data_IF_726535381252
#
_entry.id   IF_726535381252
#
_cell.length_a   1.000
_cell.length_b   1.000
_cell.length_c   1.000
_cell.angle_alpha   90.00
_cell.angle_beta   90.00
_cell.angle_gamma   90.00
#
_symmetry.space_group_name_H-M   'P 1'
#
loop_
_entity.id
_entity.type
_entity.pdbx_description
1 polymer ?
#
# COMPACT_ATOMS: atom_id res chain seq x y z
N UNK A 1 -14.19 -7.19 2.87
CA UNK A 1 -13.50 -7.52 1.68
C UNK A 1 -11.68 -6.80 2.27
N UNK A 2 -11.02 -8.09 1.66
CA UNK A 2 -9.50 -8.11 1.66
C UNK A 2 -8.98 -6.74 0.71
N UNK A 3 -8.92 -5.60 1.04
CA UNK A 3 -8.16 -5.06 -0.21
C UNK A 3 -6.67 -4.57 -0.14
N UNK A 4 -6.47 -5.97 -1.31
CA UNK A 4 -4.84 -6.70 -1.49
C UNK A 4 -4.40 -5.09 -2.00
N UNK A 5 -3.60 -4.32 -1.81
CA UNK A 5 -2.70 -3.94 -2.61
C UNK A 5 -1.45 -4.55 -3.78
N UNK A 6 -1.73 -5.24 -4.48
CA UNK A 6 -1.08 -6.11 -4.99
C UNK A 6 0.23 -5.31 -5.48
N UNK A 7 1.46 -5.45 -4.71
CA UNK A 7 2.69 -4.81 -4.72
C UNK A 7 2.91 -5.46 -6.10
N UNK A 8 2.95 -6.14 -6.69
CA UNK A 8 3.33 -7.13 -7.60
C UNK A 8 2.96 -6.04 -9.05
N UNK A 9 2.03 -5.41 -8.74
CA UNK A 9 1.71 -4.05 -10.25
C UNK A 9 1.85 -2.78 -9.95
N UNK A 10 3.25 -2.70 -8.92
CA UNK A 10 3.86 -1.66 -8.59
C UNK A 10 5.31 -1.23 -9.73
N UNK A 11 5.22 -0.02 -10.13
CA UNK A 11 6.79 0.33 -10.73
C UNK A 11 7.36 -0.30 -9.82
N UNK A 12 8.86 -0.95 -10.90
CA UNK A 12 9.51 -1.37 -10.28
C UNK A 12 10.78 -0.66 -10.09
N UNK A 13 10.84 0.36 -10.88
CA UNK A 13 11.62 1.98 -10.82
C UNK A 13 11.06 2.73 -10.46
N UNK A 14 11.68 4.13 -9.26
CA UNK A 14 11.69 4.86 -9.08
C UNK A 14 10.86 6.24 -10.15
N UNK A 15 11.53 6.15 -11.31
CA UNK A 15 11.40 7.06 -12.80
C UNK A 15 10.11 6.27 -13.41
N UNK A 16 9.34 4.95 -13.01
CA UNK A 16 8.48 4.86 -13.75
C UNK A 16 7.41 5.08 -12.56
N UNK A 17 7.75 4.68 -11.20
CA UNK A 17 6.56 5.21 -10.18
C UNK A 17 6.04 6.74 -10.26
N UNK A 18 7.17 7.52 -10.23
CA UNK A 18 7.23 8.57 -10.60
C UNK A 18 5.91 9.47 -11.48
N UNK A 19 6.13 8.73 -12.93
CA UNK A 19 5.34 9.19 -14.06
C UNK A 19 4.40 8.13 -13.85
N UNK A 20 4.07 7.01 -13.24
CA UNK A 20 2.64 7.27 -12.97
C UNK A 20 1.89 7.57 -12.18
N UNK A 21 2.41 7.74 -10.85
CA UNK A 21 1.89 8.21 -9.53
C UNK A 21 1.92 9.63 -9.44
N UNK A 22 2.06 10.56 -10.67
CA UNK A 22 2.13 11.76 -10.33
C UNK A 22 1.41 12.52 -10.08
N UNK A 23 0.08 12.28 -9.87
CA UNK A 23 -0.83 13.27 -9.64
C UNK A 23 -2.25 12.14 -8.63
N UNK A 24 -3.58 12.81 -7.85
CA UNK A 24 -4.30 11.94 -7.67
C UNK A 24 -4.99 11.16 -8.46
N UNK A 25 -5.44 11.50 -10.01
CA UNK A 25 -5.97 10.94 -10.95
C UNK A 25 -5.55 9.96 -10.96
N UNK A 26 -4.24 9.65 -11.37
CA UNK A 26 -3.76 7.54 -11.53
C UNK A 26 -3.84 7.25 -9.96
N UNK A 27 -3.79 8.02 -8.91
CA UNK A 27 -3.73 6.90 -7.57
C UNK A 27 -5.14 6.45 -7.54
N UNK A 28 -6.14 7.46 -7.78
CA UNK A 28 -7.70 7.19 -7.62
C UNK A 28 -8.17 6.13 -8.57
N UNK A 29 -7.15 5.92 -9.83
CA UNK A 29 -7.48 5.03 -10.54
C UNK A 29 -7.08 3.36 -10.90
N UNK A 30 -5.94 3.47 -10.01
CA UNK A 30 -5.50 2.72 -9.65
C UNK A 30 -6.28 1.98 -8.18
N UNK A 31 -6.43 3.15 -7.33
CA UNK A 31 -7.62 2.42 -6.11
C UNK A 31 -8.76 1.53 -6.53
N UNK A 32 -9.20 2.76 -7.55
CA UNK A 32 -10.95 2.03 -7.82
C UNK A 32 -10.51 0.06 -8.62
N UNK A 33 -9.27 0.43 -9.99
CA UNK A 33 -8.95 -1.19 -10.23
C UNK A 33 -8.54 -2.11 -8.73
N UNK A 34 -8.15 -1.57 -7.88
CA UNK A 34 -7.89 -2.65 -6.70
C UNK A 34 -9.42 -2.90 -6.32
N UNK A 35 -10.07 -1.99 -5.89
CA UNK A 35 -11.35 -1.98 -5.03
C UNK A 35 -11.84 -2.79 -5.79
N UNK A 36 -12.06 -2.70 -7.27
CA UNK A 36 -13.65 -3.51 -7.87
C UNK A 36 -12.60 -3.79 -9.53
N UNK A 37 -11.48 -5.33 -8.77
CA UNK A 37 -11.19 -5.57 -10.24
C UNK A 37 -12.13 -6.55 -11.14
N UNK A 38 -13.37 -6.89 -10.65
CA UNK A 38 -13.85 -7.17 -12.04
C UNK A 38 -14.91 -6.14 -12.39
N UNK A 39 -15.16 -5.10 -12.06
CA UNK A 39 -16.04 -3.64 -12.32
C UNK A 39 -16.71 -3.33 -11.42
N UNK A 40 -17.13 -2.18 -11.31
CA UNK A 40 -17.78 -1.73 -9.95
C UNK A 40 -19.61 -2.21 -10.34
N UNK A 41 -19.39 -2.71 -8.98
CA UNK A 41 -21.26 -3.16 -8.82
C UNK A 41 -22.10 -2.75 -7.70
N UNK A 42 -22.79 -1.83 -7.67
CA UNK A 42 -23.43 -0.85 -6.43
C UNK A 42 -23.96 -1.69 -5.29
N UNK A 43 -23.81 -1.37 -4.27
CA UNK A 43 -24.18 -2.19 -3.22
C UNK A 43 -25.51 -2.21 -2.75
N UNK A 44 -26.01 -1.00 -3.01
CA UNK A 44 -27.49 -0.90 -3.11
C UNK A 44 -28.68 -1.08 -4.00
N UNK A 45 -28.15 -0.53 -5.38
CA UNK A 45 -29.02 -1.08 -6.32
C UNK A 45 -28.55 -2.38 -7.23
N UNK A 46 -27.70 -2.93 -7.38
CA UNK A 46 -27.02 -4.09 -8.04
C UNK A 46 -26.55 -3.42 -9.20
N UNK A 47 -26.70 -1.94 -10.15
CA UNK A 47 -25.86 -1.55 -10.93
C UNK A 47 -24.50 -2.04 -11.62
N UNK A 48 -24.55 -2.42 -12.25
CA UNK A 48 -22.98 -2.31 -13.19
C UNK A 48 -22.32 -1.37 -13.70
N UNK A 49 -23.38 -0.38 -14.24
CA UNK A 49 -22.63 0.94 -14.79
C UNK A 49 -21.78 1.66 -14.19
N UNK A 50 -20.49 2.19 -14.85
CA UNK A 50 -19.42 2.58 -14.13
C UNK A 50 -19.85 3.57 -13.34
N UNK A 51 -19.56 4.52 -12.49
CA UNK A 51 -20.12 5.59 -11.59
C UNK A 51 -19.62 6.47 -12.12
N UNK A 52 -20.08 8.35 -11.44
CA UNK A 52 -19.47 9.26 -11.50
C UNK A 52 -18.54 9.27 -10.41
N UNK A 53 -17.65 10.17 -10.86
CA UNK A 53 -15.88 10.69 -9.78
C UNK A 53 -17.21 12.34 -9.67
N UNK A 54 -17.49 11.92 -8.25
CA UNK A 54 -17.67 14.20 -7.53
C UNK A 54 -15.75 14.46 -7.38
N UNK A 55 -15.57 15.56 -8.40
CA UNK A 55 -14.61 16.24 -8.36
C UNK A 55 -14.81 17.10 -7.35
N UNK A 56 -15.78 17.67 -6.53
CA UNK A 56 -15.56 18.28 -5.47
C UNK A 56 -15.39 17.85 -4.30
N UNK A 57 -15.41 15.66 -4.24
CA UNK A 57 -15.20 15.50 -3.13
C UNK A 57 -14.01 14.35 -3.14
N UNK A 58 -12.83 14.08 -2.86
CA UNK A 58 -11.73 12.86 -2.90
C UNK A 58 -12.33 11.79 -2.60
N UNK A 59 -11.90 10.92 -3.63
CA UNK A 59 -12.23 10.20 -3.96
C UNK A 59 -14.16 9.48 -3.66
N UNK A 60 -15.07 10.45 -3.48
CA UNK A 60 -16.66 10.06 -3.98
C UNK A 60 -16.56 9.25 -5.10
N UNK A 61 -17.38 8.25 -5.50
CA UNK A 61 -18.21 7.67 -6.54
C UNK A 61 -19.42 8.23 -6.07
N UNK A 62 -20.54 7.56 -7.24
CA UNK A 62 -21.57 8.34 -7.39
C UNK A 62 -22.54 7.11 -8.38
N UNK A 63 -23.47 6.12 -8.13
CA UNK A 63 -24.38 5.24 -8.52
C UNK A 63 -24.75 6.23 -10.12
N UNK A 64 -24.95 5.66 -11.08
CA UNK A 64 -25.82 6.45 -11.60
C UNK A 64 -27.00 6.11 -12.39
N UNK A 65 -27.95 5.01 -11.40
CA UNK A 65 -28.75 4.33 -11.82
C UNK A 65 -29.92 5.13 -10.24
N UNK A 66 -29.02 4.84 -8.91
CA UNK A 66 -29.50 5.31 -7.65
C UNK A 66 -29.59 6.64 -7.09
N UNK A 67 -28.22 7.03 -7.82
CA UNK A 67 -27.64 8.51 -6.89
C UNK A 67 -26.49 7.88 -5.51
N UNK A 68 -26.77 6.71 -5.31
CA UNK A 68 -25.81 6.09 -4.09
C UNK A 68 -24.05 6.62 -4.14
N UNK A 69 -24.12 7.39 -3.54
CA UNK A 69 -22.70 7.54 -2.56
C UNK A 69 -21.71 6.87 -2.42
N UNK A 70 -20.27 6.39 -2.43
CA UNK A 70 -19.76 5.71 -1.93
C UNK A 70 -18.24 6.02 -2.33
N UNK A 71 -17.65 6.43 -0.58
CA UNK A 71 -16.23 6.24 -0.90
C UNK A 71 -15.07 5.08 -1.15
N UNK A 72 -14.45 5.60 -2.15
CA UNK A 72 -13.51 4.54 -2.54
C UNK A 72 -12.53 4.54 -1.43
N UNK A 73 -12.13 5.25 -0.33
CA UNK A 73 -11.20 4.76 1.15
C UNK A 73 -12.11 3.88 2.09
N UNK A 74 -13.32 4.11 1.80
CA UNK A 74 -13.96 2.78 3.09
C UNK A 74 -13.59 1.53 2.92
N UNK A 75 -13.17 1.21 4.28
CA UNK A 75 -12.53 -0.45 3.96
C UNK A 75 -10.88 -0.40 3.77
N UNK A 76 -10.04 0.53 3.29
CA UNK A 76 -9.45 0.31 2.90
C UNK A 76 -8.32 1.37 3.77
N UNK A 77 -6.71 1.27 3.66
CA UNK A 77 -5.57 1.37 4.98
C UNK A 77 -5.70 3.20 4.50
N UNK A 78 -6.34 3.76 3.61
CA UNK A 78 -6.72 5.56 3.48
C UNK A 78 -7.70 5.54 3.94
N UNK A 79 -8.77 4.90 4.53
CA UNK A 79 -10.20 5.39 4.96
C UNK A 79 -10.06 6.14 6.28
N UNK A 80 -10.38 7.64 6.44
CA UNK A 80 -10.40 8.53 7.13
C UNK A 80 -9.18 9.82 6.98
N UNK A 81 -8.26 9.13 5.46
CA UNK A 81 -7.29 9.88 5.53
C UNK A 81 -7.63 11.44 5.09
N UNK A 82 -6.29 11.70 5.41
CA UNK A 82 -6.67 13.49 5.30
C UNK A 82 -5.37 13.87 4.15
N UNK A 83 -4.45 13.03 4.22
CA UNK A 83 -3.40 13.57 3.34
C UNK A 83 -3.60 12.68 1.33
N UNK A 84 -2.54 13.25 0.79
CA UNK A 84 -2.97 12.99 -0.87
C UNK A 84 -2.57 11.37 -0.88
N UNK A 85 -3.21 10.85 -1.89
CA UNK A 85 -2.98 9.44 -2.13
C UNK A 85 -1.07 9.40 -2.79
N UNK A 86 -1.41 10.53 -3.68
CA UNK A 86 0.60 10.24 -3.77
C UNK A 86 1.35 10.03 -2.68
N UNK A 87 1.30 10.64 -1.96
CA UNK A 87 2.01 10.63 -0.37
C UNK A 87 2.01 9.13 -0.09
N UNK A 88 1.08 8.45 0.47
CA UNK A 88 0.91 7.12 0.53
C UNK A 88 1.44 6.05 -0.60
N UNK A 89 0.95 6.22 -1.73
CA UNK A 89 1.51 5.82 -2.90
C UNK A 89 3.38 5.53 -2.51
N UNK A 90 3.74 6.87 -2.57
CA UNK A 90 5.03 6.96 -2.23
C UNK A 90 5.64 6.38 -1.03
N UNK A 91 5.03 6.38 0.31
CA UNK A 91 5.54 5.16 1.08
C UNK A 91 5.23 3.98 0.92
N UNK A 92 4.23 3.63 0.23
CA UNK A 92 4.07 2.12 -0.10
C UNK A 92 5.44 1.88 -1.24
N UNK A 93 5.77 2.61 -2.18
CA UNK A 93 6.44 2.25 -3.04
C UNK A 93 8.00 1.93 -1.95
N UNK A 94 8.38 3.21 -1.29
CA UNK A 94 9.67 3.10 -0.38
C UNK A 94 9.66 1.77 0.18
N UNK A 95 8.65 1.48 0.82
CA UNK A 95 8.19 -0.23 1.71
C UNK A 95 8.54 -0.92 0.46
N UNK A 96 8.03 -1.28 -0.45
CA UNK A 96 8.14 -2.31 -1.59
C UNK A 96 9.35 -2.66 -2.38
N UNK A 97 10.15 -1.34 -2.28
CA UNK A 97 11.67 -1.60 -2.49
C UNK A 97 12.83 -1.92 -2.20
N UNK A 98 12.64 -1.25 -0.76
CA UNK A 98 13.61 -1.75 0.03
C UNK A 98 13.87 -2.69 0.96
N UNK A 99 15.20 -3.61 0.75
CA UNK A 99 15.40 -5.06 0.64
C UNK A 99 15.23 -5.46 1.99
N UNK A 100 15.74 -4.13 2.97
CA UNK A 100 16.36 -4.73 4.52
C UNK A 100 14.96 -4.58 5.01
N UNK A 101 13.65 -4.08 4.73
CA UNK A 101 12.41 -3.09 5.17
C UNK A 101 13.12 -1.82 5.64
N UNK A 102 12.02 -1.27 6.23
CA UNK A 102 12.26 0.47 6.03
C UNK A 102 11.65 0.71 7.95
N UNK A 103 12.42 1.61 8.11
CA UNK A 103 12.00 2.18 9.30
C UNK A 103 11.38 3.02 9.59
N UNK A 104 10.69 3.75 10.86
CA UNK A 104 9.79 4.50 10.85
C UNK A 104 10.37 5.79 10.86
N UNK A 105 11.22 6.44 11.21
CA UNK A 105 12.23 7.89 11.43
C UNK A 105 12.67 7.53 9.65
N UNK A 106 13.05 6.28 9.06
CA UNK A 106 13.10 6.66 7.15
C UNK A 106 12.30 7.29 6.62
N UNK A 107 10.91 6.35 6.87
CA UNK A 107 9.25 6.89 6.69
C UNK A 107 9.33 8.55 6.72
N UNK A 108 9.26 8.76 7.68
CA UNK A 108 9.27 9.89 8.93
C UNK A 108 9.43 11.21 7.78
N UNK A 109 11.36 10.62 7.81
CA UNK A 109 12.50 11.35 7.12
C UNK A 109 11.80 11.79 5.33
N UNK A 110 11.65 10.79 4.80
CA UNK A 110 11.43 10.61 3.35
C UNK A 110 9.86 11.81 3.19
N UNK A 111 8.89 11.31 3.65
CA UNK A 111 7.45 11.93 3.63
C UNK A 111 7.85 13.90 4.42
N UNK A 112 8.43 13.54 5.49
CA UNK A 112 8.60 15.52 6.40
C UNK A 112 7.80 14.91 6.81
N UNK A 113 7.40 14.45 7.69
CA UNK A 113 6.32 13.63 8.78
C UNK A 113 7.50 13.78 9.76
N UNK A 114 6.18 13.88 11.09
CA UNK A 114 6.43 13.55 12.40
C UNK A 114 6.98 11.85 12.70
N UNK A 115 8.09 11.18 13.13
CA UNK A 115 8.17 9.64 13.58
C UNK A 115 7.21 9.41 14.32
N UNK A 116 6.15 10.17 14.94
CA UNK A 116 4.71 8.91 15.16
C UNK A 116 4.13 8.97 13.69
N UNK A 117 3.61 9.94 12.87
CA UNK A 117 3.31 10.16 11.75
C UNK A 117 3.46 8.83 11.18
N UNK A 118 5.16 8.53 11.06
CA UNK A 118 5.39 7.50 10.02
C UNK A 118 5.24 6.48 10.49
N UNK A 119 5.52 6.23 11.99
CA UNK A 119 5.17 4.58 12.73
C UNK A 119 3.82 4.34 12.09
N UNK A 120 2.83 5.14 12.08
CA UNK A 120 1.30 4.96 11.95
C UNK A 120 0.93 4.85 10.46
N UNK A 121 1.52 5.10 9.55
CA UNK A 121 2.01 4.70 8.49
C UNK A 121 2.40 3.55 8.16
N UNK A 122 3.90 3.40 8.66
CA UNK A 122 4.42 1.92 8.68
C UNK A 122 3.68 0.65 9.05
N UNK A 123 2.95 0.95 9.65
CA UNK A 123 1.75 -0.24 10.24
C UNK A 123 1.08 -0.47 9.44
N UNK A 124 0.60 0.54 9.32
CA UNK A 124 -0.96 0.30 7.91
C UNK A 124 -0.08 -0.16 6.80
N UNK A 125 0.69 0.48 6.24
CA UNK A 125 1.48 -0.42 4.76
C UNK A 125 2.04 -2.12 5.20
N UNK A 126 2.97 -2.05 6.19
CA UNK A 126 2.88 -3.59 6.46
C UNK A 126 1.78 -4.48 6.82
N UNK A 127 1.10 -3.98 7.48
CA UNK A 127 -0.52 -4.69 7.67
C UNK A 127 -0.89 -5.61 5.72
N UNK A 128 -0.95 -4.82 4.92
CA UNK A 128 -0.95 -4.88 3.69
C UNK A 128 0.00 -4.67 2.52
N UNK A 129 1.15 -5.36 2.89
CA UNK A 129 1.83 -5.46 1.90
C UNK A 129 2.60 -6.95 2.15
N UNK A 130 1.82 -7.46 3.23
CA UNK A 130 2.02 -9.11 3.37
C UNK A 130 1.09 -10.13 2.71
N UNK A 131 1.73 -10.91 1.81
CA UNK A 131 1.25 -12.10 1.23
C UNK A 131 0.24 -12.74 2.42
N UNK A 132 -0.75 -12.94 1.87
CA UNK A 132 -1.70 -13.96 2.75
C UNK A 132 -1.51 -15.37 2.61
N UNK A 133 -1.34 -15.91 1.78
CA UNK A 133 -1.00 -17.09 0.76
C UNK A 133 0.64 -17.72 1.13
N UNK A 134 1.19 -16.54 1.52
CA UNK A 134 2.44 -16.97 2.01
C UNK A 134 2.67 -18.17 2.77
N UNK A 135 3.22 -19.13 1.79
CA UNK A 135 3.72 -20.46 2.62
C UNK A 135 5.31 -20.50 2.75
N UNK A 136 5.90 -20.99 3.72
CA UNK A 136 7.20 -21.56 4.00
C UNK A 136 8.07 -21.66 3.05
N UNK A 137 9.30 -21.54 2.43
CA UNK A 137 9.92 -21.21 1.19
C UNK A 137 10.16 -23.23 1.19
N UNK A 138 9.99 -23.91 0.03
CA UNK A 138 10.25 -25.42 -0.36
C UNK A 138 11.09 -25.76 -1.29
N UNK A 139 11.84 -26.71 -0.98
CA UNK A 139 12.83 -27.14 -2.68
C UNK A 139 14.43 -26.58 -1.67
N UNK A 140 14.99 -26.72 -2.84
CA UNK A 140 16.72 -25.78 -2.83
C UNK A 140 15.88 -24.13 -2.70
N UNK A 141 16.40 -23.48 -1.84
CA UNK A 141 16.12 -21.96 -1.55
C UNK A 141 17.69 -21.08 -1.69
N UNK A 142 18.28 -21.09 -2.40
CA UNK A 142 18.91 -19.87 -2.34
C UNK A 142 18.91 -18.44 -1.64
N UNK A 143 19.39 -17.92 -0.73
CA UNK A 143 19.22 -16.64 -0.27
C UNK A 143 20.44 -15.94 -0.18
N UNK A 144 20.13 -14.88 -0.75
CA UNK A 144 21.80 -13.81 -0.77
C UNK A 144 21.63 -12.68 0.53
N UNK A 145 20.51 -12.57 0.98
CA UNK A 145 21.30 -12.08 2.54
C UNK A 145 19.90 -12.78 3.61
N UNK A 146 20.03 -12.86 4.83
CA UNK A 146 19.13 -13.72 5.56
C UNK A 146 19.14 -12.79 7.26
N UNK A 147 18.47 -12.26 7.28
CA UNK A 147 18.19 -11.55 8.63
C UNK A 147 17.53 -12.08 9.89
N UNK A 148 18.27 -12.93 10.82
CA UNK A 148 17.88 -13.31 12.21
C UNK A 148 17.95 -12.75 13.20
N UNK A 149 17.02 -12.67 14.05
CA UNK A 149 16.30 -11.78 15.19
C UNK A 149 17.03 -12.59 15.99
N UNK A 150 18.62 -12.22 16.91
CA UNK A 150 18.66 -12.88 17.63
C UNK A 150 18.68 -12.06 19.10
N UNK A 151 17.89 -13.43 19.90
CA UNK A 151 17.86 -13.49 21.17
C UNK A 151 18.95 -13.50 22.14
N UNK A 152 19.46 -12.72 22.30
CA UNK A 152 20.48 -12.59 23.18
C UNK A 152 20.21 -12.31 24.61
N UNK A 153 20.29 -13.36 25.40
CA UNK A 153 19.56 -12.81 27.16
C UNK A 153 20.76 -11.95 27.32
N UNK A 154 21.86 -10.80 26.45
CA UNK A 154 22.57 -9.78 26.57
C UNK A 154 22.15 -8.83 25.20
N UNK A 155 21.53 -7.86 25.72
CA UNK A 155 21.43 -7.04 24.81
C UNK A 155 22.28 -6.13 23.75
N UNK A 156 23.11 -7.36 23.02
CA UNK A 156 23.61 -5.95 21.30
C UNK A 156 23.35 -6.99 20.93
N UNK A 157 22.75 -6.68 19.79
CA UNK A 157 22.47 -6.81 18.31
C UNK A 157 23.91 -7.17 17.42
N UNK A 158 24.55 -8.34 17.55
CA UNK A 158 25.80 -8.39 16.22
C UNK A 158 24.55 -8.65 14.87
N UNK A 159 25.20 -7.57 13.37
CA UNK A 159 25.18 -8.45 12.18
C UNK A 159 26.59 -9.40 11.81
N UNK A 160 26.22 -10.94 11.83
CA UNK A 160 26.81 -11.61 11.76
C UNK A 160 26.47 -12.27 10.06
N UNK A 161 27.45 -11.73 9.24
CA UNK A 161 27.67 -12.07 7.73
C UNK A 161 27.48 -13.54 7.85
N UNK A 162 26.22 -14.37 6.99
CA UNK A 162 26.50 -15.06 6.71
C UNK A 162 27.19 -15.06 5.57
N UNK A 163 28.14 -15.87 5.33
CA UNK A 163 29.35 -16.65 4.25
C UNK A 163 28.83 -17.64 3.67
N UNK A 164 28.22 -17.22 2.35
CA UNK A 164 27.74 -18.38 1.30
C UNK A 164 29.32 -18.81 1.01
#
# INVERSE_FOLDING_TARGET
MRFDLSVDNLPSTTRSFERRFSSEAPCEAYLFSQKYPDGFVCERCGSVAAPWRILSRHCLLECRDCGQQISLTTGTIFENTKKLFCDWFRALFEVAVHKTGVSAAHIARVMGFSENTGLNWLRKLRAVTVNPERAPLSGEVEADTIFFNVQDEYEKGVEVPVAV
#
